data_IF_231022746895
#
_entry.id   IF_231022746895
#
_cell.length_a   1.000
_cell.length_b   1.000
_cell.length_c   1.000
_cell.angle_alpha   90.00
_cell.angle_beta   90.00
_cell.angle_gamma   90.00
#
_symmetry.space_group_name_H-M   'P 1'
#
loop_
_entity.id
_entity.type
_entity.pdbx_description
1 polymer ?
#
# COMPACT_ATOMS: atom_id res chain seq x y z
N UNK A 1 -7.18 -13.15 -7.18
CA UNK A 1 -5.41 -13.30 -6.53
C UNK A 1 -5.80 -13.23 -5.06
N UNK A 2 -4.72 -13.65 -4.69
CA UNK A 2 -4.56 -13.70 -2.73
C UNK A 2 -3.63 -12.49 -2.11
N UNK A 3 -4.22 -12.64 -0.80
CA UNK A 3 -3.73 -11.50 0.22
C UNK A 3 -1.90 -11.52 -0.18
N UNK A 4 -1.73 -12.68 -0.49
CA UNK A 4 0.02 -12.31 -0.55
C UNK A 4 0.21 -11.91 -2.04
N UNK A 5 -0.59 -12.17 -3.24
CA UNK A 5 -0.09 -11.36 -4.49
C UNK A 5 -0.62 -9.53 -4.23
N UNK A 6 -1.31 -9.14 -3.61
CA UNK A 6 -1.73 -8.19 -3.20
C UNK A 6 -0.91 -7.48 -2.62
N UNK A 7 -0.35 -8.45 -1.34
CA UNK A 7 0.99 -7.47 -0.62
C UNK A 7 2.03 -7.70 -1.20
N UNK A 8 2.11 -8.23 -2.26
CA UNK A 8 3.64 -8.10 -3.30
C UNK A 8 3.10 -6.83 -4.19
N UNK A 9 2.28 -7.33 -5.24
CA UNK A 9 2.02 -5.88 -6.23
C UNK A 9 1.67 -4.90 -5.45
N UNK A 10 1.17 -4.75 -4.17
CA UNK A 10 1.14 -3.24 -3.44
C UNK A 10 2.66 -3.18 -2.95
N UNK A 11 3.60 -3.67 -2.74
CA UNK A 11 4.81 -3.42 -2.32
C UNK A 11 5.83 -3.06 -3.40
N UNK A 12 5.36 -3.85 -4.87
CA UNK A 12 6.44 -3.13 -5.85
C UNK A 12 6.25 -1.71 -6.24
N UNK A 13 4.71 -1.21 -5.81
CA UNK A 13 4.68 0.27 -6.16
C UNK A 13 4.92 1.05 -4.55
N UNK A 14 5.92 0.74 -3.66
CA UNK A 14 6.13 1.28 -2.60
C UNK A 14 4.71 1.81 -1.51
N UNK A 15 3.77 0.31 -1.36
CA UNK A 15 2.71 0.92 -0.60
C UNK A 15 2.79 -0.39 0.54
N UNK A 16 3.58 -0.27 1.42
CA UNK A 16 3.44 -1.39 2.40
C UNK A 16 1.73 -1.85 3.25
N UNK A 17 1.64 -2.85 3.11
CA UNK A 17 0.81 -3.69 3.96
C UNK A 17 1.05 -4.89 4.33
N UNK A 18 -0.49 -5.15 5.12
CA UNK A 18 -0.10 -6.68 5.82
C UNK A 18 -0.69 -7.88 5.02
N UNK A 19 -0.68 -9.00 4.47
CA UNK A 19 -1.53 -9.49 4.11
C UNK A 19 -2.08 -10.36 5.46
N UNK A 20 -3.48 -10.92 5.57
CA UNK A 20 -4.19 -11.23 6.31
C UNK A 20 -5.52 -11.92 6.22
N UNK A 21 -5.66 -13.13 7.00
CA UNK A 21 -6.67 -13.88 6.86
C UNK A 21 -8.17 -12.97 6.98
N UNK A 22 -9.19 -13.96 6.60
CA UNK A 22 -10.23 -13.29 6.41
C UNK A 22 -11.52 -14.19 7.12
N UNK A 23 -12.48 -13.38 7.29
CA UNK A 23 -13.54 -14.97 8.27
C UNK A 23 -13.63 -15.70 7.07
N UNK A 24 -13.91 -17.21 7.38
CA UNK A 24 -14.11 -18.06 6.16
C UNK A 24 -12.85 -18.69 5.23
N UNK A 25 -11.58 -17.97 5.87
CA UNK A 25 -10.25 -18.61 5.31
C UNK A 25 -10.46 -19.87 4.49
N UNK A 26 -10.23 -20.22 3.69
CA UNK A 26 -9.73 -21.08 2.80
C UNK A 26 -8.55 -21.69 2.32
N UNK A 27 -7.47 -20.23 2.47
CA UNK A 27 -6.06 -20.69 2.04
C UNK A 27 -5.01 -20.74 2.88
N UNK A 28 -3.91 -21.43 2.74
CA UNK A 28 -2.87 -21.35 3.75
C UNK A 28 -2.59 -19.61 4.40
N UNK A 29 -2.38 -19.80 6.08
CA UNK A 29 -1.83 -18.94 6.39
C UNK A 29 -0.91 -18.09 5.71
N UNK A 30 -0.19 -18.49 5.43
CA UNK A 30 1.18 -17.73 4.83
C UNK A 30 0.56 -17.52 3.30
N UNK A 31 -0.60 -17.28 2.67
CA UNK A 31 -1.45 -17.10 1.08
C UNK A 31 -2.21 -16.24 1.74
N UNK A 32 -3.22 -16.73 2.31
CA UNK A 32 -4.24 -15.38 3.12
C UNK A 32 -5.37 -15.12 1.84
N UNK A 33 -6.53 -14.41 2.00
CA UNK A 33 -7.37 -13.78 1.15
C UNK A 33 -7.64 -12.82 1.22
N UNK A 34 -7.11 -11.82 2.36
CA UNK A 34 -6.97 -10.45 2.02
C UNK A 34 -5.60 -9.72 2.77
N UNK A 35 -6.17 -7.80 2.26
CA UNK A 35 -5.16 -7.77 3.45
C UNK A 35 -5.62 -6.68 4.53
N UNK A 36 -4.40 -5.90 5.40
CA UNK A 36 -4.69 -5.04 6.19
C UNK A 36 -4.17 -3.90 6.25
N UNK A 37 -4.06 -3.06 6.49
CA UNK A 37 -4.58 -1.33 6.10
C UNK A 37 -4.82 -0.73 7.52
N UNK A 38 -3.98 0.47 7.81
CA UNK A 38 -3.84 1.70 8.91
C UNK A 38 -3.32 3.14 8.38
N UNK A 39 -4.43 3.83 8.98
CA UNK A 39 -4.05 5.16 8.84
C UNK A 39 -2.94 5.80 9.65
N UNK A 40 -2.76 5.08 10.67
CA UNK A 40 -1.65 6.17 11.57
C UNK A 40 -0.53 6.18 11.75
N UNK A 41 0.32 5.63 10.66
CA UNK A 41 1.60 6.76 10.18
C UNK A 41 1.40 7.37 9.02
N UNK A 42 0.69 7.46 8.69
CA UNK A 42 0.89 8.76 7.44
C UNK A 42 -0.06 9.65 7.97
N UNK A 43 -1.02 9.51 9.11
CA UNK A 43 -1.60 10.56 9.65
C UNK A 43 -0.58 11.15 10.57
N UNK A 44 0.20 10.64 10.99
CA UNK A 44 1.60 11.19 11.86
C UNK A 44 2.24 12.03 11.05
N UNK A 45 2.20 11.48 9.93
CA UNK A 45 3.46 12.65 9.13
C UNK A 45 2.68 13.92 8.17
N UNK A 46 1.35 14.03 8.81
CA UNK A 46 0.39 15.42 8.12
C UNK A 46 -0.43 14.72 6.67
N UNK A 47 -0.49 13.82 6.11
CA UNK A 47 -1.51 13.38 5.61
C UNK A 47 -2.80 13.42 5.92
N UNK A 48 -3.66 13.87 5.02
CA UNK A 48 -5.43 14.08 5.34
C UNK A 48 -6.36 13.43 4.12
N UNK A 49 -7.30 13.47 4.59
CA UNK A 49 -8.28 13.04 3.37
C UNK A 49 -8.06 12.84 2.22
N UNK A 50 -7.51 13.93 1.75
CA UNK A 50 -7.40 14.41 0.24
C UNK A 50 -6.30 13.41 -0.39
N UNK A 51 -5.01 12.78 0.76
CA UNK A 51 -4.20 12.29 0.09
C UNK A 51 -4.10 10.29 0.26
N UNK A 52 -5.12 11.02 1.24
CA UNK A 52 -6.04 9.16 1.83
C UNK A 52 -6.75 8.64 0.14
N UNK A 53 -7.21 9.74 -0.32
CA UNK A 53 -8.49 9.59 -1.72
C UNK A 53 -7.48 9.21 -2.46
N UNK A 54 -6.37 9.47 -2.87
CA UNK A 54 -5.65 9.27 -3.73
C UNK A 54 -4.76 7.78 -3.80
N UNK A 55 -4.63 7.82 -2.66
CA UNK A 55 -4.10 6.44 -2.07
C UNK A 55 -4.96 5.27 -2.38
N UNK A 56 -5.70 5.38 -1.83
CA UNK A 56 -7.27 4.25 -1.98
C UNK A 56 -7.26 4.42 -3.19
N UNK A 57 -7.51 5.19 -4.09
CA UNK A 57 -7.62 4.76 -6.14
C UNK A 57 -6.44 4.21 -6.53
N UNK A 58 -5.34 4.24 -5.87
CA UNK A 58 -4.15 3.79 -6.23
C UNK A 58 -4.00 2.71 -6.24
N UNK A 59 -4.11 2.23 -4.85
CA UNK A 59 -4.24 0.52 -3.89
C UNK A 59 -5.74 -0.10 -4.75
N UNK A 60 -6.22 0.73 -5.47
CA UNK A 60 -7.60 -0.08 -6.72
C UNK A 60 -6.96 -0.13 -7.78
N UNK A 61 -6.49 1.00 -8.44
CA UNK A 61 -5.97 0.79 -9.66
C UNK A 61 -5.05 -0.58 -10.10
N UNK A 62 -4.09 -0.60 -8.64
CA UNK A 62 -3.19 -1.61 -9.00
C UNK A 62 -3.81 -2.79 -8.71
N UNK A 63 -4.62 -3.29 -7.49
CA UNK A 63 -5.39 -4.42 -7.27
C UNK A 63 -6.33 -4.95 -8.48
N UNK A 64 -6.95 -3.88 -9.60
CA UNK A 64 -7.78 -4.15 -10.82
C UNK A 64 -7.28 -4.99 -11.99
N UNK A 65 -5.55 -4.49 -12.06
CA UNK A 65 -4.68 -4.70 -12.97
C UNK A 65 -3.49 -5.56 -12.17
N UNK A 66 -3.38 -6.22 -11.25
CA UNK A 66 -2.55 -6.59 -10.41
C UNK A 66 -1.22 -7.06 -10.86
N UNK A 67 -1.09 -7.56 -12.11
CA UNK A 67 -0.04 -8.39 -12.92
C UNK A 67 0.71 -7.46 -13.99
N UNK A 68 0.24 -6.28 -13.78
CA UNK A 68 0.46 -4.77 -14.07
C UNK A 68 1.92 -3.97 -13.97
N UNK A 69 3.36 -4.91 -13.86
CA UNK A 69 4.53 -3.77 -13.38
C UNK A 69 4.52 -2.68 -13.40
N UNK A 70 4.31 -2.61 -14.88
CA UNK A 70 4.81 -1.11 -15.62
C UNK A 70 3.82 0.09 -14.97
N UNK A 71 2.13 -0.13 -14.51
CA UNK A 71 1.16 0.48 -13.76
C UNK A 71 2.06 0.33 -12.11
N UNK A 72 2.22 -0.58 -11.52
CA UNK A 72 2.93 -0.42 -10.21
C UNK A 72 4.18 0.54 -10.17
N UNK A 73 5.26 0.35 -11.15
CA UNK A 73 6.04 1.74 -11.41
C UNK A 73 5.65 3.22 -11.22
N UNK A 74 4.61 3.24 -12.42
CA UNK A 74 4.18 4.48 -12.45
C UNK A 74 3.32 4.66 -11.11
N UNK A 75 2.72 4.03 -10.66
CA UNK A 75 2.15 4.07 -9.10
C UNK A 75 3.31 4.90 -7.97
N UNK A 76 4.04 3.80 -7.73
CA UNK A 76 5.69 3.97 -7.24
C UNK A 76 6.13 5.83 -7.36
N UNK A 77 6.12 6.08 -8.48
CA UNK A 77 7.29 7.29 -8.78
C UNK A 77 6.30 8.71 -8.28
N UNK A 78 4.62 8.32 -8.44
CA UNK A 78 4.08 9.02 -7.97
C UNK A 78 3.45 9.51 -6.86
N UNK A 79 3.42 8.24 -6.04
CA UNK A 79 3.39 8.27 -4.39
C UNK A 79 4.78 8.25 -3.63
N UNK A 80 5.63 8.31 -4.22
CA UNK A 80 6.83 9.39 -3.99
C UNK A 80 7.07 10.37 -4.09
N UNK A 81 7.01 11.48 -4.94
CA UNK A 81 6.66 12.38 -5.40
C UNK A 81 6.03 13.24 -4.49
N UNK A 82 4.45 12.29 -3.79
CA UNK A 82 3.76 12.59 -2.97
C UNK A 82 3.87 12.66 -1.58
N UNK A 83 5.18 11.60 -1.02
CA UNK A 83 5.65 11.31 0.34
C UNK A 83 6.52 12.03 0.66
N UNK A 84 7.28 13.00 -0.44
CA UNK A 84 8.52 13.72 0.18
C UNK A 84 7.80 15.04 0.30
N UNK A 85 6.82 15.30 0.16
CA UNK A 85 6.11 16.45 0.76
C UNK A 85 5.33 16.50 2.34
N UNK A 86 5.79 15.16 2.95
CA UNK A 86 5.43 14.77 4.30
C UNK A 86 6.62 14.31 4.97
N UNK A 87 8.16 14.71 5.02
CA UNK A 87 8.46 14.12 5.25
C UNK A 87 8.74 13.49 7.01
N UNK A 88 9.30 12.08 7.16
CA UNK A 88 8.97 12.20 9.11
C UNK A 88 10.02 11.98 9.89
N UNK A 89 11.66 12.50 9.44
CA UNK A 89 12.96 13.39 10.37
C UNK A 89 13.35 13.85 9.09
N UNK A 90 13.92 14.50 10.04
CA UNK A 90 15.01 16.00 9.35
C UNK A 90 17.01 15.23 9.01
N UNK A 91 16.97 13.86 10.48
CA UNK A 91 18.21 13.06 10.76
C UNK A 91 17.64 11.99 11.17
N UNK A 92 18.30 10.74 10.77
CA UNK A 92 18.49 9.44 11.35
C UNK A 92 18.55 9.18 12.50
N UNK A 93 18.91 9.99 13.15
CA UNK A 93 19.06 9.76 14.63
C UNK A 93 19.15 10.86 15.44
N UNK A 94 18.40 11.32 16.04
CA UNK A 94 18.00 12.70 16.77
C UNK A 94 19.48 13.34 17.61
#
# INVERSE_FOLDING_TARGET
YSGKDADIALGNAWITVNKNTIPGETRSPFVTSGIRIGSAALSARGMGAKEFEIIGNKISDILNDINNVSLQLHVKEELKAMANQFPVYQQPIF
#
